data_IF_694206726768
#
_entry.id   IF_694206726768
#
_cell.length_a   1.000
_cell.length_b   1.000
_cell.length_c   1.000
_cell.angle_alpha   90.00
_cell.angle_beta   90.00
_cell.angle_gamma   90.00
#
_symmetry.space_group_name_H-M   'P 1'
#
loop_
_entity.id
_entity.type
_entity.pdbx_description
1 polymer ?
#
# COMPACT_ATOMS: atom_id res chain seq x y z
N UNK A 1 4.49 -8.60 -10.54
CA UNK A 1 5.58 -7.92 -10.00
C UNK A 1 5.80 -7.52 -8.55
N UNK A 2 6.58 -7.65 -7.94
CA UNK A 2 6.06 -7.26 -6.46
C UNK A 2 7.11 -5.86 -5.82
N UNK A 3 5.39 -5.06 -5.80
CA UNK A 3 6.09 -3.69 -5.52
C UNK A 3 5.95 -3.67 -3.63
N UNK A 4 7.42 -3.09 -3.33
CA UNK A 4 7.37 -2.87 -1.91
C UNK A 4 6.87 -1.35 -1.79
N UNK A 5 7.07 -0.98 -0.16
CA UNK A 5 6.92 0.29 0.39
C UNK A 5 7.23 1.08 -0.27
N UNK A 6 8.46 1.33 -0.39
CA UNK A 6 9.24 2.43 -1.58
C UNK A 6 8.43 2.70 -2.49
N UNK A 7 8.09 1.79 -3.50
CA UNK A 7 7.44 2.57 -4.63
C UNK A 7 6.27 2.73 -4.70
N UNK A 8 5.21 2.30 -3.79
CA UNK A 8 4.09 2.76 -3.51
C UNK A 8 4.20 4.64 -2.83
N UNK A 9 5.07 4.60 -2.31
CA UNK A 9 5.59 6.26 -1.97
C UNK A 9 6.07 7.03 -3.23
N UNK A 10 7.04 6.59 -3.79
CA UNK A 10 7.16 6.85 -5.16
C UNK A 10 5.94 7.60 -6.28
N UNK A 11 5.09 6.57 -6.30
CA UNK A 11 3.48 6.52 -7.16
C UNK A 11 2.83 7.10 -6.28
N UNK A 12 2.56 7.17 -5.47
CA UNK A 12 1.14 7.69 -4.77
C UNK A 12 1.61 9.65 -3.79
N UNK A 13 0.63 10.13 -4.28
CA UNK A 13 1.17 11.61 -3.26
C UNK A 13 0.44 11.14 -1.86
N UNK A 14 0.07 10.55 -1.40
CA UNK A 14 -0.51 10.47 0.44
C UNK A 14 0.74 9.80 1.11
N UNK A 15 0.83 10.06 2.01
CA UNK A 15 1.88 10.07 3.31
C UNK A 15 0.84 10.00 4.71
N UNK A 16 2.15 8.84 5.36
CA UNK A 16 1.63 9.45 6.38
C UNK A 16 1.02 10.37 7.27
N UNK A 17 -0.08 10.19 8.45
CA UNK A 17 -0.54 9.12 8.49
C UNK A 17 -1.62 8.28 7.97
N UNK A 18 -1.88 8.87 6.31
CA UNK A 18 -2.80 8.36 5.06
C UNK A 18 -1.83 7.36 4.18
N UNK A 19 -1.32 7.06 3.90
CA UNK A 19 -0.85 5.86 3.40
C UNK A 19 -1.23 4.58 3.89
N UNK A 20 -2.00 3.78 3.25
CA UNK A 20 -2.87 2.85 3.91
C UNK A 20 -2.76 1.19 2.95
N UNK A 21 -1.84 1.35 2.27
CA UNK A 21 -0.73 -0.08 1.18
C UNK A 21 0.06 -0.12 1.62
N UNK A 22 0.96 -1.16 1.99
CA UNK A 22 2.06 -2.19 2.48
C UNK A 22 2.61 -2.68 1.51
N UNK A 23 2.01 -3.01 0.15
CA UNK A 23 2.48 -4.26 -0.70
C UNK A 23 1.18 -4.46 -1.47
N UNK A 24 1.87 -4.22 -3.13
CA UNK A 24 0.85 -5.26 -4.26
C UNK A 24 1.44 -6.43 -4.56
N UNK A 25 0.15 -7.39 -4.03
CA UNK A 25 0.20 -8.50 -4.41
C UNK A 25 0.33 -9.08 -5.72
N UNK A 26 -0.95 -8.65 -6.33
CA UNK A 26 -1.03 -9.07 -7.63
C UNK A 26 -1.59 -7.56 -8.50
N UNK A 27 -1.34 -7.29 -10.14
CA UNK A 27 -1.65 -6.59 -10.34
C UNK A 27 -1.50 -6.77 -12.45
N UNK A 28 -2.85 -6.67 -12.60
CA UNK A 28 -3.10 -6.44 -13.72
C UNK A 28 -3.83 -5.37 -14.15
N UNK A 29 -3.08 -4.57 -15.34
CA UNK A 29 -3.09 -3.46 -16.08
C UNK A 29 -4.91 -3.14 -16.55
N UNK A 30 -5.06 -2.62 -16.00
CA UNK A 30 -6.92 -2.10 -16.67
C UNK A 30 -7.46 -3.11 -16.23
N UNK A 31 -7.53 -3.80 -15.26
CA UNK A 31 -8.82 -4.40 -14.26
C UNK A 31 -8.50 -4.88 -12.80
N UNK A 32 -8.03 -5.31 -12.41
CA UNK A 32 -7.78 -5.58 -10.77
C UNK A 32 -5.93 -5.27 -10.53
N UNK A 33 -6.42 -4.83 -9.37
CA UNK A 33 -5.25 -4.43 -8.28
C UNK A 33 -5.48 -5.35 -7.11
N UNK A 34 -4.46 -6.44 -6.30
CA UNK A 34 -5.01 -6.98 -4.80
C UNK A 34 -3.42 -6.45 -4.01
N UNK A 35 -3.87 -6.04 -3.58
CA UNK A 35 -3.11 -5.06 -2.29
C UNK A 35 -3.08 -5.88 -1.01
N UNK A 36 -1.60 -5.77 0.16
CA UNK A 36 -2.00 -6.43 1.52
C UNK A 36 -1.63 -4.98 2.31
N UNK A 37 -2.21 -4.69 3.68
CA UNK A 37 -2.07 -3.48 4.74
C UNK A 37 -2.11 -4.44 5.80
N UNK A 38 -1.24 -4.27 6.60
CA UNK A 38 -0.49 -4.75 7.76
C UNK A 38 -1.38 -4.33 8.92
N UNK A 39 -2.51 -4.45 9.39
CA UNK A 39 -3.48 -3.98 10.75
C UNK A 39 -2.26 -4.04 12.37
N UNK A 40 -2.28 -3.12 13.06
CA UNK A 40 -0.97 -3.08 14.02
C UNK A 40 -1.93 -2.35 15.36
N UNK A 41 -1.45 -2.74 16.25
CA UNK A 41 -2.47 -2.08 17.51
C UNK A 41 -1.24 -0.71 17.84
N UNK A 42 -0.14 -0.63 16.77
CA UNK A 42 0.87 0.58 17.40
C UNK A 42 -0.02 1.53 16.11
N UNK A 43 -0.72 1.29 15.28
CA UNK A 43 -1.40 2.33 14.26
C UNK A 43 -2.20 3.77 14.91
N UNK A 44 -2.11 4.91 14.49
CA UNK A 44 -2.56 5.81 14.95
C UNK A 44 -3.71 6.67 15.35
N UNK A 45 -4.79 5.28 14.48
CA UNK A 45 -5.97 5.48 14.48
C UNK A 45 -6.82 4.52 15.40
N UNK A 46 -5.90 3.79 16.42
CA UNK A 46 -5.96 2.93 17.64
C UNK A 46 -5.77 3.53 18.66
#
# INVERSE_FOLDING_TARGET
MRSGYGQILASLPVRHPMVLVDRITEFDADRSIETAKAVAGSEPCY
#
